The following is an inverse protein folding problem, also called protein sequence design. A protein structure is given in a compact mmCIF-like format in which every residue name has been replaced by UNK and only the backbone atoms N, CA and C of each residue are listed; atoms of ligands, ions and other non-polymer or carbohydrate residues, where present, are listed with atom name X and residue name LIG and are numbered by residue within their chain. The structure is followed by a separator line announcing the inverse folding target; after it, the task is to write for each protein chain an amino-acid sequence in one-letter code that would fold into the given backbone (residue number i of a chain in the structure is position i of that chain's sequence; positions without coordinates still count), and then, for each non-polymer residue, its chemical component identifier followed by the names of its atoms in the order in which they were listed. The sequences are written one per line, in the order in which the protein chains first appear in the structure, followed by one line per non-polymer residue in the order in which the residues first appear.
data_IF_677322248087
#
_entry.id   IF_677322248087
#
_cell.length_a   1.000
_cell.length_b   1.000
_cell.length_c   1.000
_cell.angle_alpha   90.00
_cell.angle_beta   90.00
_cell.angle_gamma   90.00
#
_symmetry.space_group_name_H-M   'P 1'
#
loop_
_entity.id
_entity.type
_entity.pdbx_description
1 polymer ?
#
# COMPACT_ATOMS: atom_id res chain seq x y z
N UNK A 1 -23.37 -0.93 -32.46
CA UNK A 1 -22.22 -1.00 -31.29
C UNK A 1 -21.24 -0.81 -32.24
N UNK A 2 -20.74 0.24 -31.66
CA UNK A 2 -19.33 0.84 -32.01
C UNK A 2 -17.88 -0.12 -32.35
N UNK A 3 -17.17 -0.35 -32.66
CA UNK A 3 -15.96 -1.09 -33.16
C UNK A 3 -14.60 -1.40 -31.74
N UNK A 4 -15.12 -0.06 -30.74
CA UNK A 4 -14.56 -0.25 -29.45
C UNK A 4 -15.31 -1.07 -28.29
N UNK A 5 -15.10 -1.89 -27.85
CA UNK A 5 -15.75 -2.36 -26.77
C UNK A 5 -14.59 -2.59 -25.36
N UNK A 6 -14.91 -1.47 -24.50
CA UNK A 6 -14.00 -1.01 -24.03
C UNK A 6 -15.20 -1.41 -22.34
N UNK A 7 -14.23 -2.35 -21.23
CA UNK A 7 -14.92 -3.17 -20.35
C UNK A 7 -13.46 -4.19 -19.71
N UNK A 8 -14.06 -4.14 -18.26
CA UNK A 8 -12.97 -5.09 -17.52
C UNK A 8 -11.97 -3.83 -16.82
N UNK A 9 -11.09 -4.85 -16.01
CA UNK A 9 -10.29 -4.12 -15.06
C UNK A 9 -9.34 -5.10 -14.68
N UNK A 10 -8.58 -4.94 -13.65
CA UNK A 10 -6.93 -5.12 -13.46
C UNK A 10 -8.03 -6.94 -12.67
N UNK A 11 -8.76 -6.90 -11.75
CA UNK A 11 -9.14 -8.00 -11.57
C UNK A 11 -10.01 -8.90 -12.19
N UNK A 12 -10.50 -8.40 -13.51
CA UNK A 12 -11.08 -9.45 -14.33
C UNK A 12 -10.20 -9.32 -15.89
N UNK A 13 -9.26 -8.74 -16.06
CA UNK A 13 -8.97 -8.59 -17.25
C UNK A 13 -8.92 -9.97 -18.16
N UNK A 14 -8.29 -11.22 -17.45
CA UNK A 14 -8.26 -12.52 -18.07
C UNK A 14 -9.91 -12.92 -18.60
N UNK A 15 -10.75 -12.24 -17.93
CA UNK A 15 -12.55 -13.09 -18.13
C UNK A 15 -12.87 -12.66 -19.19
N UNK A 16 -12.27 -11.20 -19.47
CA UNK A 16 -13.34 -10.10 -20.49
C UNK A 16 -12.64 -10.24 -22.00
N UNK A 17 -12.73 -11.76 -22.21
CA UNK A 17 -12.66 -12.23 -24.00
C UNK A 17 -13.14 -11.87 -25.14
N UNK A 18 -14.59 -11.17 -24.87
CA UNK A 18 -15.15 -10.16 -25.56
C UNK A 18 -14.69 -8.58 -25.68
N UNK A 19 -14.07 -8.17 -24.81
CA UNK A 19 -13.92 -6.84 -25.19
C UNK A 19 -12.63 -6.68 -26.38
N UNK A 20 -12.57 -5.30 -27.05
CA UNK A 20 -11.75 -4.91 -27.86
C UNK A 20 -10.51 -4.63 -26.97
N UNK A 21 -11.23 -3.71 -25.83
CA UNK A 21 -9.78 -2.77 -24.89
C UNK A 21 -10.33 -3.18 -23.29
N UNK A 22 -9.55 -3.52 -22.48
CA UNK A 22 -9.57 -3.13 -21.00
C UNK A 22 -9.20 -2.69 -20.44
N UNK A 23 -9.83 -2.10 -19.57
CA UNK A 23 -9.53 -0.53 -18.83
C UNK A 23 -8.76 -0.91 -17.78
N UNK A 24 -8.09 -1.76 -17.17
CA UNK A 24 -6.59 -2.19 -16.22
C UNK A 24 -5.85 -1.00 -15.68
N UNK A 25 -5.92 -0.19 -14.59
CA UNK A 25 -5.01 0.12 -13.96
C UNK A 25 -4.28 0.29 -12.99
N UNK A 26 -4.95 -0.15 -12.15
CA UNK A 26 -4.33 -1.00 -10.34
C UNK A 26 -2.97 -1.73 -11.04
N UNK A 27 -3.15 -2.64 -12.13
CA UNK A 27 -2.30 -3.68 -12.06
C UNK A 27 -0.64 -3.08 -12.41
N UNK A 28 -0.65 -1.99 -12.76
CA UNK A 28 1.07 -1.16 -12.67
C UNK A 28 1.33 -1.02 -11.04
N UNK A 29 0.83 -0.86 -10.22
CA UNK A 29 1.46 -0.64 -8.65
C UNK A 29 0.43 -1.56 -7.72
N UNK A 30 -0.68 -2.19 -8.36
CA UNK A 30 -1.29 -3.01 -6.98
C UNK A 30 -1.52 -2.64 -5.75
N UNK A 31 -2.03 -3.30 -5.04
CA UNK A 31 -2.73 -2.91 -3.63
C UNK A 31 -2.75 -3.99 -3.09
N UNK A 32 -3.46 -4.24 -1.73
CA UNK A 32 -3.46 -5.30 -0.79
C UNK A 32 -4.99 -6.09 -1.08
N UNK A 33 -6.03 -5.54 -1.70
CA UNK A 33 -7.29 -5.70 -1.99
C UNK A 33 -6.50 -6.74 -3.68
N UNK A 34 -5.84 -6.51 -4.22
CA UNK A 34 -5.60 -7.06 -5.35
C UNK A 34 -4.64 -8.12 -5.27
N UNK A 35 -4.05 -8.21 -4.56
CA UNK A 35 -3.09 -9.20 -3.88
C UNK A 35 -3.81 -10.21 -3.55
N UNK A 36 -5.39 -10.12 -2.98
CA UNK A 36 -6.23 -11.38 -2.76
C UNK A 36 -6.51 -12.24 -3.69
N UNK A 37 -6.18 -11.94 -5.05
CA UNK A 37 -7.05 -12.39 -6.48
C UNK A 37 -5.70 -13.45 -7.14
N UNK A 38 -4.98 -13.84 -6.38
CA UNK A 38 -4.06 -14.35 -7.30
C UNK A 38 -3.56 -14.15 -8.96
N UNK A 39 -3.63 -12.61 -9.35
CA UNK A 39 -3.13 -12.07 -10.17
C UNK A 39 -1.58 -12.13 -10.81
N UNK A 40 -0.81 -12.18 -12.23
CA UNK A 40 0.16 -12.13 -12.34
C UNK A 40 0.74 -10.98 -12.41
N UNK A 41 0.86 -9.92 -11.37
CA UNK A 41 1.43 -9.04 -11.19
C UNK A 41 1.67 -8.96 -9.45
N UNK A 42 2.56 -8.18 -9.28
CA UNK A 42 3.45 -7.75 -7.74
C UNK A 42 3.10 -6.25 -7.62
N UNK A 43 3.26 -6.41 -5.98
CA UNK A 43 3.40 -4.81 -5.58
C UNK A 43 4.34 -4.16 -5.60
N UNK A 44 4.24 -2.85 -6.22
CA UNK A 44 5.21 -2.29 -6.48
C UNK A 44 5.25 -0.43 -5.95
N UNK A 45 4.18 -0.50 -4.90
CA UNK A 45 3.95 0.50 -4.30
C UNK A 45 3.65 0.91 -2.62
N UNK A 46 4.50 1.64 -1.87
CA UNK A 46 4.59 1.87 -0.58
C UNK A 46 3.85 3.46 -0.06
N UNK A 47 3.56 3.61 0.94
CA UNK A 47 3.57 4.76 1.67
C UNK A 47 4.60 4.84 2.85
N UNK A 48 5.52 6.04 2.63
CA UNK A 48 7.05 5.65 3.41
C UNK A 48 5.82 6.66 4.48
N UNK A 49 6.26 5.96 5.88
CA UNK A 49 5.86 6.64 7.17
C UNK A 49 6.76 6.36 8.23
N UNK A 50 7.07 7.97 9.25
CA UNK A 50 7.78 7.97 9.91
C UNK A 50 7.50 7.58 11.17
N UNK A 51 8.17 6.56 12.37
CA UNK A 51 7.15 6.50 13.72
C UNK A 51 7.77 8.10 14.14
N UNK A 52 6.54 8.08 15.00
CA UNK A 52 6.57 9.39 15.88
C UNK A 52 6.89 9.13 17.46
N UNK A 53 6.16 7.64 17.99
CA UNK A 53 6.04 7.61 19.24
C UNK A 53 5.62 6.10 19.29
N UNK A 54 6.48 5.95 20.36
CA UNK A 54 6.28 4.61 20.87
C UNK A 54 5.30 4.39 22.45
N UNK A 55 4.69 3.18 22.30
CA UNK A 55 3.56 3.06 23.90
C UNK A 55 4.76 2.86 25.10
N UNK A 56 4.62 3.89 26.01
CA UNK A 56 4.55 3.10 27.31
C UNK A 56 5.04 1.98 27.45
N UNK A 57 6.45 2.01 28.31
CA UNK A 57 7.08 0.19 28.51
C UNK A 57 6.07 -1.10 29.00
N UNK A 58 5.87 -1.56 28.19
CA UNK A 58 5.42 -3.02 28.03
C UNK A 58 3.72 -2.85 27.36
N UNK A 59 3.54 -1.70 26.75
CA UNK A 59 1.78 -1.86 25.81
C UNK A 59 2.40 -2.17 24.43
N UNK A 60 3.67 -2.54 23.95
CA UNK A 60 3.96 -3.45 22.95
C UNK A 60 3.65 -2.53 21.61
N UNK A 61 3.55 -1.43 21.56
CA UNK A 61 2.69 -0.71 20.17
C UNK A 61 3.88 0.35 19.44
N UNK A 62 3.63 0.98 18.91
CA UNK A 62 4.15 2.09 18.09
C UNK A 62 3.11 2.84 17.07
N UNK A 63 3.68 4.35 17.35
CA UNK A 63 2.45 5.12 16.37
C UNK A 63 3.76 5.91 15.07
N UNK A 64 2.87 5.76 14.04
CA UNK A 64 3.73 6.38 12.79
C UNK A 64 2.45 7.62 12.36
N UNK A 65 3.50 8.84 11.55
CA UNK A 65 2.78 10.04 10.67
C UNK A 65 1.81 9.49 9.35
N UNK A 66 1.57 8.38 9.40
CA UNK A 66 0.58 8.44 8.01
C UNK A 66 -0.82 8.21 8.90
N UNK A 67 -2.27 8.15 7.81
CA UNK A 67 -3.41 7.70 8.51
C UNK A 67 -4.51 8.03 6.87
N UNK A 68 -5.56 8.50 7.43
CA UNK A 68 -6.73 8.80 6.45
C UNK A 68 -6.75 9.68 5.14
N UNK A 69 -5.83 10.68 6.14
CA UNK A 69 -5.58 11.88 5.08
C UNK A 69 -4.26 11.26 3.86
N UNK A 70 -3.50 10.26 4.26
CA UNK A 70 -2.21 9.71 2.89
C UNK A 70 -2.64 8.59 2.64
N UNK A 71 -3.46 7.67 2.81
CA UNK A 71 -4.12 6.33 3.23
C UNK A 71 -5.92 6.12 2.36
N UNK A 72 -5.42 5.35 1.41
CA UNK A 72 -7.04 5.09 0.71
C UNK A 72 -7.50 3.80 1.62
N UNK A 73 -8.19 4.04 2.23
CA UNK A 73 -8.71 2.98 3.64
C UNK A 73 -10.07 2.19 3.42
N UNK A 74 -10.93 2.56 2.65
CA UNK A 74 -11.83 1.99 1.91
C UNK A 74 -12.00 0.66 1.98
N UNK A 75 -11.27 0.29 1.60
CA UNK A 75 -10.76 -1.57 1.04
C UNK A 75 -9.98 -2.43 3.04
N UNK A 76 -9.55 -1.60 3.55
CA UNK A 76 -9.85 -1.72 5.16
C UNK A 76 -7.87 -0.79 5.35
N UNK A 77 -7.18 -2.07 6.08
CA UNK A 77 -6.06 -0.90 7.02
C UNK A 77 -5.09 -1.08 5.92
N UNK A 78 -4.05 -0.21 5.95
CA UNK A 78 -2.86 -0.58 4.74
C UNK A 78 -1.68 -1.90 5.63
N UNK A 79 -1.47 -2.88 4.35
CA UNK A 79 -0.26 -3.48 5.57
C UNK A 79 0.74 -3.41 5.58
N UNK A 80 1.55 -3.49 7.05
CA UNK A 80 3.14 -3.38 7.21
C UNK A 80 3.80 -4.47 7.50
N UNK A 81 4.61 -5.05 6.33
CA UNK A 81 5.53 -5.78 6.54
C UNK A 81 6.41 -6.68 7.66
N UNK A 82 6.13 -7.44 8.13
CA UNK A 82 6.64 -7.48 9.63
C UNK A 82 6.12 -7.35 10.91
N UNK A 83 4.74 -6.76 10.99
CA UNK A 83 3.85 -5.82 11.98
C UNK A 83 2.46 -6.09 11.86
N UNK A 84 1.47 -5.60 12.34
CA UNK A 84 0.27 -5.36 11.80
C UNK A 84 -0.29 -4.51 12.46
N UNK A 85 -1.12 -3.57 11.52
CA UNK A 85 -1.62 -2.13 11.65
C UNK A 85 -2.91 -2.67 12.63
N UNK A 86 -2.98 -2.03 13.81
CA UNK A 86 -3.84 -1.97 14.59
C UNK A 86 -5.58 -1.03 14.53
N UNK A 87 -5.12 0.12 13.97
CA UNK A 87 -6.06 1.20 13.48
C UNK A 87 -5.26 2.36 12.78
N UNK A 88 -6.08 3.34 12.52
CA UNK A 88 -5.80 4.29 11.89
C UNK A 88 -6.14 5.62 12.13
N UNK A 89 -6.32 6.62 12.38
CA UNK A 89 -6.85 8.20 12.65
C UNK A 89 -6.22 8.58 11.34
N UNK A 90 -6.66 9.95 11.42
CA UNK A 90 -6.69 11.22 10.13
C UNK A 90 -5.37 11.09 9.72
N UNK A 91 -4.37 11.26 10.65
CA UNK A 91 -2.92 11.37 10.40
C UNK A 91 -1.91 10.72 11.38
N UNK A 92 -2.46 9.42 12.09
CA UNK A 92 -1.54 8.57 12.34
C UNK A 92 -2.27 7.02 12.03
N UNK A 93 -1.20 6.30 12.17
CA UNK A 93 -1.18 5.05 11.96
C UNK A 93 -0.65 4.75 13.34
N UNK A 94 -1.38 3.55 14.45
CA UNK A 94 -1.04 2.63 15.34
C UNK A 94 -0.91 1.29 15.07
N UNK A 95 0.51 0.73 15.35
CA UNK A 95 0.55 -0.93 14.87
C UNK A 95 1.66 -1.41 16.22
N UNK A 96 1.69 -2.70 15.65
CA UNK A 96 2.30 -3.75 16.64
C UNK A 96 3.56 -4.40 15.36
N UNK A 97 4.99 -4.38 15.76
CA UNK A 97 5.92 -4.75 15.12
C UNK A 97 6.00 -7.05 15.12
N UNK A 98 6.31 -7.41 14.79
CA UNK A 98 6.38 -8.55 14.99
C UNK A 98 5.32 -9.65 14.24
N UNK A 99 5.96 -10.51 13.69
CA UNK A 99 4.50 -11.61 13.83
C UNK A 99 3.55 -12.07 14.31
N UNK A 100 2.39 -11.83 14.46
CA UNK A 100 1.32 -13.01 15.09
C UNK A 100 1.20 -14.46 14.28
N UNK A 101 1.57 -15.28 15.45
CA UNK A 101 1.64 -16.69 14.52
C UNK A 101 0.41 -17.03 14.39
N UNK A 102 0.58 -17.54 12.93
CA UNK A 102 0.18 -17.77 11.50
C UNK A 102 -0.24 -16.65 10.84
N UNK A 103 0.77 -15.61 10.62
CA UNK A 103 0.86 -14.49 9.78
C UNK A 103 1.65 -15.38 8.35
N UNK A 104 0.92 -15.81 7.92
CA UNK A 104 1.85 -16.56 6.57
C UNK A 104 1.42 -15.54 5.40
N UNK A 105 1.92 -14.77 5.18
CA UNK A 105 1.65 -13.32 4.80
C UNK A 105 3.13 -13.12 3.90
N UNK A 106 3.61 -13.25 2.49
CA UNK A 106 4.84 -12.73 2.60
C UNK A 106 5.39 -11.67 2.63
N UNK A 107 6.62 -11.13 2.59
CA UNK A 107 6.85 -9.73 2.89
C UNK A 107 7.10 -9.68 1.48
N UNK A 108 6.57 -8.36 0.75
CA UNK A 108 6.03 -8.28 -0.79
C UNK A 108 7.11 -7.38 -1.19
N UNK A 109 8.32 -7.06 -0.17
CA UNK A 109 9.52 -5.83 -0.58
C UNK A 109 10.28 -6.25 0.06
N UNK A 110 11.26 -7.68 0.07
CA UNK A 110 12.33 -8.09 0.91
C UNK A 110 12.83 -7.55 2.58
N UNK A 111 12.06 -7.17 3.01
CA UNK A 111 12.47 -6.28 4.53
C UNK A 111 12.29 -7.42 5.49
N UNK A 112 13.21 -7.85 6.30
CA UNK A 112 12.72 -8.03 7.52
C UNK A 112 13.01 -7.11 8.75
N UNK A 113 11.67 -7.74 9.28
CA UNK A 113 11.46 -6.54 10.45
C UNK A 113 12.54 -6.78 11.28
N UNK A 114 13.15 -5.17 11.48
CA UNK A 114 13.79 -5.39 12.93
C UNK A 114 13.19 -5.45 14.23
N UNK A 115 13.27 -6.23 15.10
CA UNK A 115 12.61 -6.17 16.40
C UNK A 115 12.93 -5.78 17.21
N UNK A 116 13.51 -4.36 17.36
CA UNK A 116 13.05 -3.13 17.90
C UNK A 116 12.42 -1.56 16.96
N UNK A 117 12.02 -1.58 16.93
CA UNK A 117 11.56 -0.11 16.35
C UNK A 117 11.71 1.00 17.37
N UNK A 118 12.11 2.40 16.64
CA UNK A 118 12.73 3.45 17.07
C UNK A 118 11.55 4.67 17.28
N UNK A 119 11.94 5.88 17.70
CA UNK A 119 11.02 7.08 16.49
C UNK A 119 12.29 7.57 15.89
N UNK A 120 11.83 8.11 15.09
CA UNK A 120 12.33 8.75 13.60
C UNK A 120 12.92 7.40 12.40
N UNK A 121 12.27 6.24 12.94
CA UNK A 121 12.37 4.90 11.70
C UNK A 121 11.75 4.97 10.60
N UNK A 122 11.79 4.81 9.84
CA UNK A 122 11.00 4.95 8.39
C UNK A 122 10.00 2.95 8.28
N UNK A 123 8.66 2.72 8.26
CA UNK A 123 8.03 2.50 8.06
C UNK A 123 7.58 1.99 6.54
N UNK A 124 7.22 1.37 5.64
CA UNK A 124 6.82 1.31 4.58
C UNK A 124 5.31 0.46 4.45
N UNK A 125 4.03 1.05 4.23
CA UNK A 125 2.57 0.65 4.21
C UNK A 125 2.37 0.81 2.99
N UNK A 126 1.68 -0.86 2.56
CA UNK A 126 1.51 -1.36 1.75
C UNK A 126 -0.16 -1.04 1.77
N UNK A 127 -0.66 0.45 0.57
CA UNK A 127 -2.32 0.75 1.14
C UNK A 127 -3.39 -0.77 0.54
N UNK A 128 -4.25 -0.66 1.27
CA UNK A 128 -5.73 -1.31 1.08
C UNK A 128 -5.88 -1.11 -0.17
N UNK A 129 -6.07 0.00 -0.89
CA UNK A 129 -6.31 0.88 -2.35
C UNK A 129 -5.67 2.12 -2.75
N UNK A 130 -5.25 1.30 -3.85
CA UNK A 130 -4.07 2.17 -4.31
C UNK A 130 -4.53 3.70 -5.16
N UNK A 131 -5.92 3.53 -5.73
CA UNK A 131 -6.33 4.98 -6.45
C UNK A 131 -6.68 5.75 -5.60
N UNK A 132 -7.62 5.75 -4.45
CA UNK A 132 -7.60 6.82 -3.85
C UNK A 132 -6.14 7.49 -2.59
N UNK A 133 -5.62 6.52 -2.67
CA UNK A 133 -4.11 6.55 -1.83
C UNK A 133 -3.00 7.67 -2.78
N UNK A 134 -3.48 7.15 -3.84
CA UNK A 134 -2.68 8.41 -5.36
C UNK A 134 -3.10 9.70 -5.32
N UNK A 135 -4.21 9.45 -5.24
CA UNK A 135 -4.99 10.93 -5.19
C UNK A 135 -4.41 11.95 -3.69
N UNK A 136 -4.25 11.51 -3.05
CA UNK A 136 -4.10 12.03 -1.40
C UNK A 136 -2.28 12.87 -2.22
N UNK A 137 -1.87 12.14 -2.86
CA UNK A 137 0.19 12.58 -2.72
C UNK A 137 0.11 13.36 -4.40
N UNK A 138 0.70 14.19 -4.72
CA UNK A 138 1.33 15.17 -5.59
C UNK A 138 2.26 14.42 -6.28
N UNK A 139 3.30 13.49 -5.67
CA UNK A 139 4.37 12.94 -6.41
C UNK A 139 4.78 11.90 -5.89
N UNK A 140 5.45 10.39 -7.03
CA UNK A 140 5.78 9.62 -6.68
C UNK A 140 7.84 9.91 -6.39
N UNK A 141 8.13 8.71 -5.53
CA UNK A 141 9.36 8.57 -6.04
C UNK A 141 10.03 7.08 -5.96
N UNK A 142 10.67 7.34 -7.25
CA UNK A 142 11.20 5.84 -8.02
C UNK A 142 12.33 5.02 -6.86
N UNK A 143 12.28 4.12 -6.36
CA UNK A 143 13.35 3.96 -5.44
C UNK A 143 14.16 2.54 -6.24
N UNK A 144 15.37 2.99 -6.39
CA UNK A 144 16.60 0.80 -6.38
C UNK A 144 16.53 1.04 -4.93
N UNK A 145 16.04 0.36 -3.95
CA UNK A 145 16.22 -0.50 -2.81
C UNK A 145 16.58 0.48 -1.71
N UNK A 146 17.50 2.09 -1.23
CA UNK A 146 17.43 2.75 -0.33
C UNK A 146 17.26 4.56 -1.33
N UNK A 147 17.46 4.00 -2.51
CA UNK A 147 18.30 5.49 -3.39
C UNK A 147 16.85 5.82 -3.97
N UNK A 148 16.66 7.17 -4.38
CA UNK A 148 15.90 7.61 -4.82
C UNK A 148 16.56 7.73 -6.37
N UNK A 149 15.42 7.47 -7.37
CA UNK A 149 16.22 7.12 -8.81
C UNK A 149 15.40 8.09 -9.70
N UNK A 150 14.37 8.60 -9.08
CA UNK A 150 13.24 9.19 -10.06
C UNK A 150 12.15 10.11 -9.50
N UNK A 151 11.47 11.09 -9.59
CA UNK A 151 10.37 11.62 -9.02
C UNK A 151 9.57 11.98 -9.84
N UNK A 152 8.38 11.40 -10.32
CA UNK A 152 7.28 11.55 -10.98
C UNK A 152 6.05 12.21 -10.22
N UNK A 153 5.09 13.44 -10.82
CA UNK A 153 4.13 14.11 -10.58
C UNK A 153 3.23 13.17 -10.95
N UNK A 154 2.12 12.98 -10.15
CA UNK A 154 0.81 12.41 -9.50
C UNK A 154 -0.08 13.21 -10.43
N UNK A 155 -0.59 12.64 -12.00
CA UNK A 155 -0.95 13.93 -12.51
C UNK A 155 -2.84 13.19 -12.23
N UNK A 156 -3.59 14.48 -12.75
CA UNK A 156 -4.86 14.20 -12.79
C UNK A 156 -5.63 13.77 -11.00
N UNK A 157 -4.86 13.98 -10.16
CA UNK A 157 -5.59 13.85 -8.66
C UNK A 157 -6.49 14.74 -8.72
N UNK A 158 -7.38 14.52 -7.46
CA UNK A 158 -8.55 15.22 -7.16
C UNK A 158 -9.35 15.76 -8.15
N UNK A 159 -10.10 15.04 -8.64
CA UNK A 159 -11.08 15.16 -9.60
C UNK A 159 -12.07 13.98 -9.71
#
# INVERSE_FOLDING_TARGET
GGDVISAGGTGTFAANRWATEIQAGSYVLMDTAYAELDLPFEQAFCVVSTVVSLAPKGAGYAIADAGLKSLGMDHGNPQLPGGRVLFCSDEHITFVTGRAEGDDLPSPIGWEAEPTIRVGDRIRLVPAHVDPTLAYHERLYVVDGEDVIDEWPIDLRGW
#
